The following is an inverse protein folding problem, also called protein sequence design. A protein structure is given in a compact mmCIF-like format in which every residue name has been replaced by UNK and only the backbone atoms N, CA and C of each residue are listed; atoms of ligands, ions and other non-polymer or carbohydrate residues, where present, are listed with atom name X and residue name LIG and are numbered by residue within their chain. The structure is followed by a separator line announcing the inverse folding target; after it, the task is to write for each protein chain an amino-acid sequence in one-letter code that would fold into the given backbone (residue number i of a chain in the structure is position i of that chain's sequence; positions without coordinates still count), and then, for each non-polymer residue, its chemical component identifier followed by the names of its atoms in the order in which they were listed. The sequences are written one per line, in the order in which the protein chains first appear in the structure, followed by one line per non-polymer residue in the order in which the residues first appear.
data_IF_921981036214
#
_entry.id   IF_921981036214
#
_cell.length_a   1.000
_cell.length_b   1.000
_cell.length_c   1.000
_cell.angle_alpha   90.00
_cell.angle_beta   90.00
_cell.angle_gamma   90.00
#
_symmetry.space_group_name_H-M   'P 1'
#
loop_
_entity.id
_entity.type
_entity.pdbx_description
1 polymer ?
#
# COMPACT_ATOMS: atom_id res chain seq x y z
N UNK A 1 -15.82 13.82 9.39
CA UNK A 1 -16.95 12.12 9.59
C UNK A 1 -18.42 12.82 9.49
N UNK A 2 -18.84 12.35 7.96
CA UNK A 2 -20.33 12.74 7.92
C UNK A 2 -21.08 12.29 8.73
N UNK A 3 -22.88 12.92 9.00
CA UNK A 3 -23.93 12.48 9.92
C UNK A 3 -24.05 10.56 9.67
N UNK A 4 -23.88 10.49 8.50
CA UNK A 4 -24.21 9.21 8.06
C UNK A 4 -23.72 8.05 8.95
N UNK A 5 -22.51 8.11 9.64
CA UNK A 5 -21.99 7.23 10.50
C UNK A 5 -22.65 7.27 11.96
N UNK A 6 -23.13 8.35 12.54
CA UNK A 6 -24.22 8.24 13.75
C UNK A 6 -25.23 7.48 13.79
N UNK A 7 -26.08 7.42 12.38
CA UNK A 7 -26.93 6.42 12.46
C UNK A 7 -26.53 4.76 12.18
N UNK A 8 -25.21 4.63 12.49
CA UNK A 8 -25.11 3.25 12.82
C UNK A 8 -24.76 2.51 13.88
N UNK A 9 -25.17 3.60 15.05
CA UNK A 9 -25.03 3.48 16.56
C UNK A 9 -26.09 2.55 16.87
N UNK A 10 -26.67 1.31 17.42
CA UNK A 10 -27.66 0.86 18.56
C UNK A 10 -28.46 1.69 18.91
N UNK A 11 -29.68 1.99 19.16
CA UNK A 11 -30.72 2.60 20.31
C UNK A 11 -30.06 2.92 20.82
N UNK A 12 -29.58 1.66 22.13
CA UNK A 12 -29.15 1.53 23.77
C UNK A 12 -27.97 2.64 23.94
N UNK A 13 -26.73 2.40 22.68
CA UNK A 13 -25.71 3.64 22.90
C UNK A 13 -25.93 4.79 22.42
N UNK A 14 -27.49 4.96 21.96
CA UNK A 14 -27.56 6.44 22.00
C UNK A 14 -28.37 6.91 23.46
N UNK A 15 -28.74 6.16 24.07
CA UNK A 15 -29.34 6.65 25.58
C UNK A 15 -27.69 6.59 26.36
N UNK A 16 -27.21 6.15 25.84
CA UNK A 16 -25.93 6.06 27.04
C UNK A 16 -24.83 7.31 26.66
N UNK A 17 -24.86 7.72 25.36
CA UNK A 17 -23.99 8.88 24.84
C UNK A 17 -24.91 10.22 25.17
N UNK A 18 -26.04 10.05 25.31
CA UNK A 18 -27.12 11.38 25.68
C UNK A 18 -26.88 11.22 27.15
N UNK A 19 -26.55 10.55 28.22
CA UNK A 19 -26.11 10.88 29.43
C UNK A 19 -25.46 11.43 30.31
N UNK A 20 -24.22 11.65 29.01
CA UNK A 20 -22.39 12.05 29.61
C UNK A 20 -21.80 10.60 30.25
N UNK A 21 -22.16 9.44 30.16
CA UNK A 21 -21.36 8.71 30.90
C UNK A 21 -20.03 8.07 30.34
N UNK A 22 -18.27 8.51 31.05
CA UNK A 22 -17.45 8.29 30.78
C UNK A 22 -16.97 6.46 30.93
N UNK A 23 -17.23 5.49 30.36
CA UNK A 23 -16.46 3.92 31.10
C UNK A 23 -15.28 4.25 30.85
N UNK A 24 -14.67 3.24 31.52
CA UNK A 24 -13.69 2.88 31.58
C UNK A 24 -13.37 1.05 30.88
N UNK A 25 -12.48 1.25 30.33
CA UNK A 25 -12.15 -0.20 29.61
C UNK A 25 -12.60 -1.58 29.96
N UNK A 26 -12.69 -1.48 31.59
CA UNK A 26 -13.15 -2.74 31.67
C UNK A 26 -15.16 -2.97 31.62
N UNK A 27 -15.44 -1.91 32.05
CA UNK A 27 -17.07 -2.13 31.77
C UNK A 27 -17.42 -2.08 30.36
N UNK A 28 -16.64 -1.93 29.17
CA UNK A 28 -17.09 -2.13 28.13
C UNK A 28 -16.86 -3.49 27.80
N UNK A 29 -15.46 -4.27 28.35
CA UNK A 29 -15.49 -5.49 28.31
C UNK A 29 -16.59 -5.97 29.01
N UNK A 30 -17.24 -5.70 30.15
CA UNK A 30 -18.04 -6.38 30.75
C UNK A 30 -19.38 -6.50 29.87
N UNK A 31 -19.63 -5.43 29.57
CA UNK A 31 -20.78 -5.12 28.39
C UNK A 31 -20.99 -6.03 26.72
N UNK A 32 -19.49 -6.13 26.92
CA UNK A 32 -19.57 -6.92 25.21
C UNK A 32 -19.65 -8.61 25.79
N UNK A 33 -19.03 -8.98 27.07
CA UNK A 33 -19.36 -10.49 27.44
C UNK A 33 -20.61 -10.53 27.48
N UNK A 34 -21.43 -9.79 27.88
CA UNK A 34 -22.93 -10.03 28.22
C UNK A 34 -23.98 -10.27 26.85
N UNK A 35 -23.54 -9.37 26.31
CA UNK A 35 -24.01 -9.27 25.05
C UNK A 35 -23.73 -10.40 23.72
N UNK A 36 -22.63 -11.26 24.12
CA UNK A 36 -21.82 -12.28 23.85
C UNK A 36 -22.47 -13.37 23.97
N UNK A 37 -23.14 -13.76 25.36
CA UNK A 37 -23.65 -14.81 25.89
C UNK A 37 -25.59 -14.48 25.31
N UNK A 38 -25.94 -13.95 24.85
CA UNK A 38 -27.29 -13.17 24.30
C UNK A 38 -27.63 -13.92 23.44
N UNK A 39 -26.78 -13.94 22.04
CA UNK A 39 -27.06 -13.68 21.24
C UNK A 39 -26.25 -14.45 20.49
N UNK A 40 -25.75 -15.69 20.44
CA UNK A 40 -25.38 -17.00 19.99
C UNK A 40 -24.38 -16.96 18.80
N UNK A 41 -23.65 -15.88 18.40
CA UNK A 41 -22.91 -15.63 17.62
C UNK A 41 -21.65 -14.91 17.95
N UNK A 42 -20.62 -16.19 17.14
CA UNK A 42 -19.19 -16.18 17.36
C UNK A 42 -18.88 -14.43 16.29
N UNK A 43 -17.78 -13.64 16.92
CA UNK A 43 -17.55 -12.75 15.86
C UNK A 43 -17.81 -12.20 14.54
N UNK A 44 -18.36 -11.08 15.25
CA UNK A 44 -18.83 -9.71 14.60
C UNK A 44 -18.51 -8.83 14.39
N UNK A 45 -16.48 -8.26 14.79
CA UNK A 45 -15.47 -7.20 14.61
C UNK A 45 -14.84 -6.89 14.01
N UNK A 46 -14.32 -5.97 12.87
CA UNK A 46 -13.46 -5.72 12.06
C UNK A 46 -13.16 -6.54 11.40
N UNK A 47 -13.76 -6.13 10.11
CA UNK A 47 -12.92 -5.73 8.73
C UNK A 47 -14.13 -5.14 8.02
N UNK A 48 -14.51 -3.95 8.33
CA UNK A 48 -14.38 -2.65 7.56
C UNK A 48 -13.31 -1.99 7.02
N UNK A 49 -12.74 -2.39 6.38
CA UNK A 49 -11.81 -1.60 5.18
C UNK A 49 -11.99 -1.98 3.73
N UNK A 50 -12.66 -0.65 3.70
CA UNK A 50 -13.42 -0.74 2.31
C UNK A 50 -13.80 0.49 1.46
N UNK A 51 -12.50 1.10 1.52
CA UNK A 51 -12.02 2.50 1.06
C UNK A 51 -11.28 3.70 1.88
N UNK A 52 -10.34 3.56 1.77
CA UNK A 52 -8.83 4.09 2.40
C UNK A 52 -7.79 2.72 2.37
N UNK A 53 -6.71 3.11 2.24
CA UNK A 53 -5.81 2.70 2.68
C UNK A 53 -5.41 2.65 4.67
N UNK A 54 -5.84 1.69 4.87
CA UNK A 54 -5.25 1.31 6.27
C UNK A 54 -4.13 0.84 5.71
N UNK A 55 -2.56 1.13 6.18
CA UNK A 55 -1.92 -0.16 6.84
C UNK A 55 -2.47 -0.66 7.90
N UNK A 56 -3.08 -1.91 8.10
CA UNK A 56 -3.02 -2.63 9.09
C UNK A 56 -1.01 -2.76 9.27
N UNK A 57 -0.26 -1.71 10.04
CA UNK A 57 0.67 -2.26 10.54
C UNK A 57 0.47 -3.26 11.07
N UNK A 58 1.42 -4.26 10.12
CA UNK A 58 1.76 -6.24 10.99
C UNK A 58 1.02 -6.03 11.99
N UNK A 59 -0.17 -7.62 11.68
CA UNK A 59 -1.07 -8.04 13.12
C UNK A 59 -0.17 -7.83 14.21
N UNK A 60 -0.37 -7.20 15.14
CA UNK A 60 0.15 -7.18 16.39
C UNK A 60 -0.03 -8.28 16.78
N UNK A 61 1.00 -9.71 16.66
CA UNK A 61 0.99 -10.79 17.60
C UNK A 61 1.46 -9.65 18.90
N UNK A 62 0.37 -9.45 19.84
CA UNK A 62 0.60 -9.26 21.01
C UNK A 62 1.71 -10.62 21.76
N UNK A 63 3.30 -10.15 21.16
CA UNK A 63 4.12 -10.91 22.05
C UNK A 63 3.89 -9.86 23.32
N UNK A 64 3.42 -10.47 25.06
CA UNK A 64 3.22 -10.00 25.96
C UNK A 64 3.95 -8.71 26.14
N UNK A 65 3.98 -7.68 25.88
CA UNK A 65 4.82 -6.75 26.71
C UNK A 65 4.70 -6.95 28.19
N UNK A 66 5.91 -7.39 28.41
CA UNK A 66 6.63 -7.37 29.47
C UNK A 66 6.89 -6.09 29.42
N UNK A 67 6.44 -5.02 30.29
CA UNK A 67 6.43 -3.74 31.12
C UNK A 67 8.33 -3.91 31.24
N UNK A 68 8.73 -3.70 30.97
CA UNK A 68 9.79 -2.80 31.20
C UNK A 68 10.23 -1.58 30.43
N UNK A 69 8.84 -0.35 31.35
CA UNK A 69 8.72 0.68 30.80
C UNK A 69 9.86 1.72 29.80
N UNK A 70 10.69 1.43 29.84
CA UNK A 70 11.79 2.69 29.33
C UNK A 70 12.78 1.60 28.43
N UNK A 71 12.42 0.49 27.62
CA UNK A 71 13.42 0.27 26.52
C UNK A 71 12.52 -0.56 25.50
N UNK A 72 12.77 0.03 23.96
CA UNK A 72 12.22 0.26 22.90
C UNK A 72 13.14 -0.45 21.70
N UNK A 73 12.62 -1.57 21.23
CA UNK A 73 13.77 -2.44 19.87
C UNK A 73 15.40 -1.99 20.64
N UNK A 74 15.62 -2.47 22.21
CA UNK A 74 16.82 -2.63 22.55
C UNK A 74 17.52 -1.08 22.97
N UNK A 75 16.56 -0.06 22.63
CA UNK A 75 17.45 1.17 22.86
C UNK A 75 16.86 1.81 24.25
N UNK A 76 17.27 2.28 24.71
CA UNK A 76 16.55 2.83 26.70
C UNK A 76 16.69 4.42 26.20
N UNK A 77 14.97 4.48 26.52
CA UNK A 77 14.64 5.68 25.74
C UNK A 77 14.40 6.34 27.24
N UNK A 78 14.83 6.00 28.37
CA UNK A 78 14.36 7.20 29.54
C UNK A 78 15.47 8.00 29.86
N UNK A 79 16.48 7.85 28.79
CA UNK A 79 18.03 8.55 28.62
C UNK A 79 18.16 9.18 27.51
N UNK A 80 17.61 10.20 26.61
CA UNK A 80 18.13 10.83 25.68
C UNK A 80 19.61 11.74 25.92
N UNK A 81 20.21 11.50 24.20
CA UNK A 81 21.75 12.14 23.81
C UNK A 81 20.94 13.06 23.03
N UNK A 82 21.95 14.30 22.75
CA UNK A 82 22.20 15.17 21.67
C UNK A 82 23.18 15.60 21.37
N UNK A 83 23.68 15.55 20.07
CA UNK A 83 24.35 16.26 19.29
C UNK A 83 24.37 17.61 18.38
N UNK A 84 24.81 18.35 18.50
CA UNK A 84 24.74 19.66 17.37
C UNK A 84 25.91 20.11 16.16
N UNK A 85 25.63 19.48 15.09
CA UNK A 85 26.82 19.82 14.10
C UNK A 85 25.90 20.25 13.03
N UNK A 86 26.70 21.71 12.08
CA UNK A 86 26.15 22.10 10.49
C UNK A 86 24.60 22.65 10.86
N UNK A 87 24.52 23.24 12.21
CA UNK A 87 23.44 23.87 12.47
C UNK A 87 22.26 23.19 12.77
N UNK A 88 22.09 21.71 13.04
CA UNK A 88 21.17 20.56 13.31
C UNK A 88 21.75 20.23 14.76
N UNK A 89 20.31 20.24 15.30
CA UNK A 89 20.37 19.63 16.63
C UNK A 89 19.63 18.27 16.65
N UNK A 90 20.31 16.72 16.83
CA UNK A 90 20.13 15.30 16.34
C UNK A 90 19.80 15.12 18.04
N UNK A 91 18.39 14.03 18.27
CA UNK A 91 18.28 13.77 19.36
C UNK A 91 18.29 12.12 19.21
N UNK A 92 18.81 11.57 20.35
CA UNK A 92 18.93 10.26 20.00
C UNK A 92 18.86 9.39 21.31
N UNK A 93 18.50 8.10 21.15
CA UNK A 93 19.02 6.94 22.25
C UNK A 93 19.86 6.19 21.67
N UNK A 94 20.22 5.27 23.40
CA UNK A 94 21.37 4.23 22.86
C UNK A 94 21.30 3.27 23.11
N UNK A 95 21.81 2.11 22.27
CA UNK A 95 21.21 0.79 22.67
C UNK A 95 21.71 0.47 24.33
N UNK A 96 21.36 -0.63 24.68
CA UNK A 96 21.51 -0.73 26.41
C UNK A 96 23.10 -0.66 26.76
N UNK A 97 23.66 -2.33 25.39
CA UNK A 97 25.05 -2.26 25.42
C UNK A 97 25.61 -1.22 24.79
N UNK A 98 25.37 -0.15 24.37
CA UNK A 98 26.26 1.42 23.47
C UNK A 98 26.63 0.87 22.36
N UNK A 99 26.41 -0.57 21.94
CA UNK A 99 26.91 -0.84 20.54
C UNK A 99 26.25 0.13 19.41
N UNK A 100 25.24 0.49 19.75
CA UNK A 100 24.05 1.60 18.66
C UNK A 100 23.31 2.62 18.90
N UNK A 101 23.51 3.42 18.31
CA UNK A 101 22.49 5.10 18.56
C UNK A 101 21.75 5.26 16.92
N UNK A 102 20.31 5.76 17.95
CA UNK A 102 19.30 6.05 17.40
C UNK A 102 19.04 7.30 17.39
N UNK A 103 19.06 7.67 16.04
CA UNK A 103 18.81 9.57 15.59
C UNK A 103 17.32 9.58 15.40
N UNK A 104 16.08 9.86 16.35
CA UNK A 104 14.94 9.50 16.31
C UNK A 104 14.15 11.22 15.76
N UNK A 105 15.09 12.38 15.92
CA UNK A 105 14.40 13.39 16.09
C UNK A 105 16.00 14.52 15.67
N UNK A 106 15.99 15.34 14.43
CA UNK A 106 16.71 16.48 14.33
C UNK A 106 15.78 18.09 13.71
N UNK A 107 16.49 18.52 15.02
CA UNK A 107 15.76 19.69 14.88
C UNK A 107 17.13 20.78 14.06
N UNK A 108 16.17 21.97 13.27
CA UNK A 108 17.05 22.23 12.27
C UNK A 108 16.84 23.79 12.91
N UNK A 109 17.93 24.55 13.75
CA UNK A 109 17.50 26.12 13.95
C UNK A 109 17.94 27.04 12.90
N UNK A 110 18.60 26.72 11.47
CA UNK A 110 18.35 27.90 10.68
C UNK A 110 18.23 27.27 8.94
N UNK A 111 18.30 28.21 8.67
CA UNK A 111 18.10 28.13 6.73
C UNK A 111 19.49 26.98 6.01
N UNK A 112 19.12 25.46 6.45
CA UNK A 112 20.28 25.01 6.07
C UNK A 112 19.32 24.16 4.95
N UNK A 113 20.65 24.53 3.63
CA UNK A 113 20.25 23.76 3.01
C UNK A 113 20.90 22.23 2.68
N UNK A 114 21.23 21.99 3.03
CA UNK A 114 22.18 20.15 4.05
C UNK A 114 21.82 19.69 5.09
N UNK A 115 21.67 18.66 4.84
CA UNK A 115 21.65 17.77 6.83
C UNK A 115 22.98 17.10 6.48
N UNK A 116 23.48 16.66 7.26
CA UNK A 116 24.57 15.51 7.57
C UNK A 116 23.92 14.99 8.63
N UNK A 117 23.82 14.01 8.43
CA UNK A 117 23.84 13.04 10.50
C UNK A 117 25.22 12.83 10.57
N UNK A 118 25.47 12.72 12.24
CA UNK A 118 26.08 12.43 12.55
C UNK A 118 26.58 11.15 12.57
N UNK A 119 28.37 10.31 12.83
CA UNK A 119 28.76 8.96 12.53
C UNK A 119 28.21 8.57 13.31
N UNK A 120 28.29 9.34 15.04
CA UNK A 120 28.42 8.59 16.52
C UNK A 120 27.46 10.10 17.38
N UNK A 121 26.62 9.11 18.18
CA UNK A 121 26.33 10.10 19.22
C UNK A 121 27.06 9.12 20.52
N UNK A 122 27.57 10.11 21.69
CA UNK A 122 28.14 9.45 22.63
C UNK A 122 29.19 8.83 22.37
N UNK A 123 30.07 8.78 21.44
CA UNK A 123 31.24 7.54 21.00
C UNK A 123 30.36 6.39 20.50
N UNK A 124 29.15 6.55 20.57
CA UNK A 124 28.55 5.21 20.02
C UNK A 124 27.84 5.46 18.54
N UNK A 125 28.33 4.91 17.72
CA UNK A 125 28.19 4.49 16.14
C UNK A 125 26.03 4.61 15.97
N UNK A 126 26.07 5.68 15.00
CA UNK A 126 24.97 5.97 14.42
C UNK A 126 24.14 5.07 13.26
N UNK A 127 23.29 4.03 13.68
CA UNK A 127 22.99 2.72 12.97
C UNK A 127 21.34 2.94 12.57
N UNK A 128 20.74 3.84 13.48
CA UNK A 128 19.23 3.79 13.21
C UNK A 128 18.72 5.32 12.90
N UNK A 129 18.04 5.60 11.93
CA UNK A 129 17.32 7.11 11.60
C UNK A 129 15.61 7.24 11.28
N UNK A 130 15.26 7.73 12.00
CA UNK A 130 13.42 8.13 12.01
C UNK A 130 13.40 8.44 13.22
N UNK A 131 12.04 8.52 12.83
CA UNK A 131 10.92 8.31 13.87
C UNK A 131 10.03 7.08 13.95
N UNK A 132 9.93 6.26 14.96
CA UNK A 132 9.57 5.06 14.73
C UNK A 132 7.91 5.51 15.37
N UNK A 133 6.81 4.38 15.13
CA UNK A 133 5.36 4.67 15.60
C UNK A 133 5.75 4.13 16.81
N UNK A 134 6.56 3.09 17.85
CA UNK A 134 6.95 2.92 19.13
C UNK A 134 7.19 3.80 20.14
N UNK A 135 7.80 5.58 19.88
CA UNK A 135 7.80 6.75 20.42
C UNK A 135 6.11 7.63 20.18
N UNK A 136 5.24 7.23 19.84
CA UNK A 136 4.84 7.65 20.01
C UNK A 136 3.75 7.11 20.75
N UNK A 137 3.36 8.42 21.66
CA UNK A 137 2.53 8.03 23.27
C UNK A 137 1.10 8.10 22.98
N UNK A 138 0.37 7.04 21.91
CA UNK A 138 -0.86 7.07 21.87
C UNK A 138 -1.26 8.15 20.64
N UNK A 139 -0.30 8.38 19.19
CA UNK A 139 -0.75 9.35 18.97
C UNK A 139 -0.89 8.36 17.29
N UNK A 140 -2.13 8.31 16.86
CA UNK A 140 -1.89 7.60 15.60
C UNK A 140 -1.38 7.92 14.15
N UNK A 141 -0.37 8.67 14.45
CA UNK A 141 0.09 9.49 12.97
C UNK A 141 1.35 9.14 13.40
N UNK A 142 2.27 8.86 12.00
CA UNK A 142 3.76 9.16 12.22
C UNK A 142 4.14 10.29 11.63
N UNK A 143 5.79 10.67 12.51
CA UNK A 143 6.27 11.49 11.65
C UNK A 143 7.70 11.34 11.12
N UNK A 144 7.98 12.45 10.04
CA UNK A 144 9.56 12.63 10.12
C UNK A 144 10.63 12.50 10.88
N UNK A 145 11.98 12.40 10.62
CA UNK A 145 12.65 12.91 11.58
C UNK A 145 13.02 14.70 11.77
N UNK A 146 12.26 15.17 10.90
CA UNK A 146 12.15 16.44 11.26
C UNK A 146 10.88 17.12 12.57
N UNK A 147 10.26 16.01 12.97
CA UNK A 147 9.14 16.53 13.57
C UNK A 147 7.31 16.83 12.88
N UNK A 148 7.76 16.61 11.67
CA UNK A 148 6.28 16.94 10.86
C UNK A 148 5.55 15.48 10.42
N UNK A 149 4.11 15.54 11.11
CA UNK A 149 3.11 14.89 10.86
C UNK A 149 3.13 14.70 9.18
N UNK A 150 2.86 13.18 9.42
CA UNK A 150 3.00 12.62 7.68
C UNK A 150 0.89 11.74 7.81
N UNK A 151 0.43 12.73 7.38
CA UNK A 151 -0.93 12.05 6.84
C UNK A 151 -1.68 11.37 5.60
N UNK A 152 -1.85 10.11 5.63
CA UNK A 152 -1.79 8.99 4.67
C UNK A 152 -2.88 9.25 3.76
N UNK A 153 -4.35 10.02 3.87
CA UNK A 153 -5.10 9.73 3.72
C UNK A 153 -5.88 11.33 2.66
N UNK A 154 -4.74 12.43 3.02
CA UNK A 154 -5.03 13.42 2.55
C UNK A 154 -4.47 14.43 1.48
N UNK A 155 -3.22 13.27 1.61
CA UNK A 155 -2.38 13.64 0.21
C UNK A 155 -1.25 14.91 1.15
N UNK A 156 -0.35 15.35 0.47
CA UNK A 156 0.83 16.63 1.55
C UNK A 156 0.17 18.03 1.95
N UNK A 157 -1.58 18.08 1.64
CA UNK A 157 -1.86 18.92 2.22
C UNK A 157 -1.92 19.10 3.49
N UNK A 158 -0.73 19.80 4.32
CA UNK A 158 -0.56 19.75 5.72
C UNK A 158 0.99 20.14 6.15
N UNK A 159 2.18 19.55 5.18
CA UNK A 159 3.37 19.67 5.34
C UNK A 159 3.23 21.63 5.15
N UNK A 160 3.50 22.53 6.33
CA UNK A 160 3.36 23.65 6.12
C UNK A 160 4.35 23.81 4.89
N UNK A 161 4.54 24.70 3.91
CA UNK A 161 5.60 25.09 2.82
C UNK A 161 7.04 25.55 3.59
N UNK A 162 6.69 26.12 5.35
CA UNK A 162 7.74 26.95 5.63
C UNK A 162 9.09 26.44 6.56
N UNK A 163 9.12 24.68 6.58
CA UNK A 163 9.99 24.14 7.55
C UNK A 163 11.28 23.79 7.41
N UNK A 164 11.44 23.52 5.94
CA UNK A 164 12.91 23.21 5.84
C UNK A 164 13.70 23.18 4.08
N UNK A 165 14.45 24.54 3.77
CA UNK A 165 14.79 24.55 2.34
C UNK A 165 15.70 23.12 2.30
N UNK A 166 15.97 22.15 2.84
CA UNK A 166 16.75 21.09 2.95
C UNK A 166 16.87 20.37 1.35
N UNK A 167 17.49 20.86 0.55
CA UNK A 167 17.96 20.36 -0.58
C UNK A 167 19.00 18.86 -0.86
N UNK A 168 19.46 18.67 0.63
CA UNK A 168 20.54 17.66 0.78
C UNK A 168 20.61 16.41 1.66
N UNK A 169 20.50 15.47 2.00
CA UNK A 169 20.12 14.81 3.15
C UNK A 169 21.80 13.81 2.93
N UNK A 170 22.90 13.35 3.71
CA UNK A 170 23.58 12.55 4.02
C UNK A 170 23.49 11.43 5.27
N UNK A 171 23.44 10.42 4.78
CA UNK A 171 23.30 9.51 5.81
C UNK A 171 24.56 8.72 6.30
N UNK A 172 25.44 9.14 7.31
CA UNK A 172 26.74 8.35 7.66
C UNK A 172 26.59 6.19 7.21
N UNK A 173 27.90 6.17 7.06
CA UNK A 173 28.16 4.67 6.65
C UNK A 173 27.55 3.43 7.25
N UNK A 174 27.44 3.89 8.51
CA UNK A 174 27.20 2.95 9.66
C UNK A 174 25.82 2.80 9.86
N UNK A 175 24.86 3.60 8.81
CA UNK A 175 23.63 3.74 9.02
C UNK A 175 22.96 2.51 8.42
N UNK A 176 22.42 1.45 8.59
CA UNK A 176 21.51 -0.42 8.32
C UNK A 176 20.58 0.30 8.14
N UNK A 177 19.26 1.04 9.28
CA UNK A 177 18.17 0.74 9.32
C UNK A 177 17.57 2.40 8.99
N UNK A 178 16.53 2.90 8.54
CA UNK A 178 15.37 3.84 8.18
C UNK A 178 14.55 3.46 8.82
N UNK A 179 13.61 4.23 9.53
CA UNK A 179 12.35 4.62 9.56
C UNK A 179 11.38 4.65 8.67
N UNK A 180 9.60 4.54 9.16
CA UNK A 180 8.89 5.14 8.08
C UNK A 180 8.90 6.52 8.02
N UNK A 181 8.75 6.72 6.98
CA UNK A 181 8.61 8.41 6.58
C UNK A 181 9.62 8.97 7.11
N UNK A 182 11.20 8.62 7.36
CA UNK A 182 11.81 9.03 7.90
C UNK A 182 12.54 10.69 7.15
N UNK A 183 12.49 11.14 6.22
CA UNK A 183 12.20 11.88 5.25
C UNK A 183 11.23 12.91 4.33
N UNK A 184 10.17 11.83 4.66
CA UNK A 184 9.20 12.51 3.94
C UNK A 184 8.61 13.84 4.33
N UNK A 185 8.00 14.36 2.68
CA UNK A 185 7.89 15.72 2.79
C UNK A 185 8.79 16.37 2.59
N UNK A 186 10.04 16.23 2.43
CA UNK A 186 11.10 17.39 2.16
C UNK A 186 10.89 17.39 0.93
N UNK A 187 9.76 18.80 -0.04
CA UNK A 187 9.86 19.06 -0.82
C UNK A 187 10.89 19.55 -1.95
N UNK A 188 11.98 20.20 -1.43
CA UNK A 188 13.06 20.65 -2.05
C UNK A 188 14.01 19.54 -1.90
N UNK A 189 14.17 18.13 -1.83
CA UNK A 189 15.01 17.49 -1.59
C UNK A 189 15.65 17.12 -2.82
N UNK A 190 16.73 17.50 -3.54
CA UNK A 190 17.48 17.09 -4.64
C UNK A 190 18.13 16.11 -4.49
N UNK A 191 18.91 15.36 -3.43
CA UNK A 191 19.69 14.49 -3.27
C UNK A 191 19.90 13.97 -1.84
N UNK A 192 19.70 12.76 -1.98
CA UNK A 192 20.25 11.97 -1.25
C UNK A 192 21.69 10.85 -0.98
N UNK A 193 22.29 10.83 0.28
CA UNK A 193 23.27 9.84 -0.28
C UNK A 193 22.92 9.10 0.72
N UNK A 194 22.88 7.91 0.31
CA UNK A 194 22.57 6.60 1.52
C UNK A 194 23.15 5.90 1.58
N UNK A 195 23.59 5.46 3.35
CA UNK A 195 24.48 4.15 3.54
C UNK A 195 24.78 3.02 2.62
N UNK A 196 25.58 2.92 2.19
CA UNK A 196 25.78 1.78 1.57
C UNK A 196 25.78 0.42 2.31
N UNK A 197 25.45 0.19 3.44
CA UNK A 197 24.52 -0.67 4.15
C UNK A 197 23.27 -0.79 4.71
N UNK A 198 22.76 -0.10 4.30
CA UNK A 198 20.98 0.19 4.27
C UNK A 198 20.86 -1.37 3.65
N UNK A 199 19.67 -1.77 3.75
CA UNK A 199 19.25 -2.97 3.21
C UNK A 199 17.90 -2.68 2.42
N UNK A 200 16.86 -1.82 3.15
CA UNK A 200 15.66 -1.87 3.58
C UNK A 200 15.73 -0.13 2.97
N UNK A 201 14.52 0.41 1.80
CA UNK A 201 13.94 1.85 1.88
C UNK A 201 12.59 1.15 2.30
N UNK A 202 12.54 1.65 3.38
CA UNK A 202 10.74 1.84 4.08
C UNK A 202 9.85 2.22 3.53
N UNK A 203 8.85 1.58 4.41
CA UNK A 203 7.43 2.85 3.65
C UNK A 203 7.35 3.98 3.66
N UNK A 204 7.37 4.68 2.55
CA UNK A 204 7.11 6.40 2.54
C UNK A 204 8.52 6.98 3.27
N UNK A 205 9.44 6.30 3.12
CA UNK A 205 10.79 7.29 3.32
C UNK A 205 10.82 8.55 2.91
N UNK A 206 10.83 8.46 1.69
CA UNK A 206 10.92 9.89 1.12
C UNK A 206 9.53 10.28 0.16
N UNK A 207 8.55 10.21 0.80
CA UNK A 207 7.15 10.27 0.47
C UNK A 207 7.36 11.81 0.42
N UNK A 208 6.14 12.19 -1.18
CA UNK A 208 6.23 14.01 -1.31
C UNK A 208 7.94 14.53 -1.23
N UNK A 209 9.03 13.76 -1.68
CA UNK A 209 10.08 14.51 -1.95
C UNK A 209 10.25 14.69 -3.76
N UNK A 210 9.03 15.76 -4.19
CA UNK A 210 8.76 16.63 -5.11
C UNK A 210 10.35 16.81 -6.25
N UNK A 211 11.01 17.05 -5.76
CA UNK A 211 12.56 17.65 -6.45
C UNK A 211 13.40 16.65 -6.28
N UNK A 212 13.77 15.58 -5.82
CA UNK A 212 14.32 14.43 -5.79
C UNK A 212 13.90 13.93 -7.27
N UNK A 213 15.37 14.34 -8.39
CA UNK A 213 15.24 13.79 -9.45
C UNK A 213 15.92 12.79 -9.75
N UNK A 214 17.23 12.40 -8.99
CA UNK A 214 18.21 11.39 -8.90
C UNK A 214 18.31 10.36 -7.70
N UNK A 215 18.44 9.21 -7.68
CA UNK A 215 19.11 8.63 -6.78
C UNK A 215 19.92 7.41 -6.67
N UNK A 216 20.90 7.24 -5.88
CA UNK A 216 21.78 6.07 -5.80
C UNK A 216 21.59 5.32 -4.46
N UNK A 217 21.22 3.81 -5.23
CA UNK A 217 20.74 3.09 -4.14
C UNK A 217 21.68 2.51 -3.85
N UNK A 218 21.75 1.51 -2.43
CA UNK A 218 22.97 1.27 -1.75
C UNK A 218 22.84 -0.33 -2.27
N UNK A 219 24.68 -0.47 -2.07
CA UNK A 219 25.09 -1.70 -2.89
C UNK A 219 24.60 -3.28 -1.96
N UNK A 220 23.78 -2.67 -0.75
CA UNK A 220 22.85 -3.61 0.16
C UNK A 220 21.49 -4.04 -0.29
N UNK A 221 21.01 -3.32 -0.52
CA UNK A 221 19.76 -3.38 -0.70
C UNK A 221 19.39 -4.71 -1.45
N UNK A 222 17.89 -4.46 -0.76
CA UNK A 222 17.36 -5.96 -1.14
C UNK A 222 15.90 -5.72 -1.26
N UNK A 223 15.50 -5.06 -0.55
CA UNK A 223 14.08 -4.54 -0.79
C UNK A 223 13.76 -2.76 -0.69
N UNK A 224 12.96 -2.36 -1.08
CA UNK A 224 12.40 -1.00 -1.41
C UNK A 224 10.82 -0.97 -1.20
N UNK A 225 10.21 -0.83 -0.07
CA UNK A 225 8.59 -1.16 0.45
C UNK A 225 7.78 -0.07 -0.52
N UNK A 226 6.33 -0.46 0.07
CA UNK A 226 5.46 0.09 -0.84
C UNK A 226 5.72 1.84 -0.27
N UNK A 227 5.14 2.45 -1.51
CA UNK A 227 5.01 4.09 -1.31
C UNK A 227 6.35 4.88 -0.73
N UNK A 228 7.71 4.51 -0.81
CA UNK A 228 8.56 4.76 -0.24
C UNK A 228 9.34 6.18 -1.27
N UNK A 229 8.80 5.89 -2.58
CA UNK A 229 8.80 7.58 -3.34
C UNK A 229 7.70 7.83 -3.80
N UNK A 230 6.94 7.76 -3.29
CA UNK A 230 5.21 7.94 -3.59
C UNK A 230 5.25 9.05 -3.65
N UNK A 231 4.66 10.08 -4.77
CA UNK A 231 4.98 11.62 -4.95
C UNK A 231 6.18 12.34 -5.50
N UNK A 232 7.32 11.60 -5.35
CA UNK A 232 8.93 12.05 -6.04
C UNK A 232 8.63 11.99 -7.43
N UNK A 233 8.19 12.89 -8.24
CA UNK A 233 7.78 12.74 -9.41
C UNK A 233 8.70 13.27 -10.34
N UNK A 234 9.64 13.81 -10.22
CA UNK A 234 11.06 14.32 -10.73
C UNK A 234 11.63 13.15 -11.13
N UNK A 235 11.89 12.07 -9.99
CA UNK A 235 12.80 10.94 -10.14
C UNK A 235 12.30 10.08 -10.73
N UNK A 236 13.85 10.04 -11.56
CA UNK A 236 13.61 9.73 -13.26
C UNK A 236 15.29 8.92 -13.21
N UNK A 237 16.13 9.06 -12.89
CA UNK A 237 17.02 8.93 -13.12
C UNK A 237 17.53 8.24 -11.45
N UNK A 238 17.60 6.58 -11.70
CA UNK A 238 18.07 5.58 -10.57
C UNK A 238 19.17 5.03 -10.81
N UNK A 239 20.61 5.25 -10.17
CA UNK A 239 21.40 4.45 -10.12
C UNK A 239 21.53 3.20 -9.18
N UNK A 240 22.25 2.24 -9.42
CA UNK A 240 22.79 1.53 -7.76
C UNK A 240 24.20 1.10 -8.08
N UNK A 241 25.11 0.85 -7.24
CA UNK A 241 26.27 0.71 -6.48
C UNK A 241 26.64 -0.38 -7.31
N UNK A 242 28.26 -0.36 -7.96
CA UNK A 242 28.98 -1.40 -8.99
C UNK A 242 28.61 -2.49 -8.21
N UNK A 243 28.87 -2.68 -6.76
CA UNK A 243 29.22 -3.49 -6.21
C UNK A 243 28.20 -4.41 -5.62
N UNK A 244 26.57 -3.94 -5.92
CA UNK A 244 25.11 -4.54 -5.68
C UNK A 244 25.34 -6.37 -6.51
N UNK A 245 25.52 -6.87 -5.88
CA UNK A 245 25.32 -8.26 -5.82
C UNK A 245 23.54 -8.90 -5.86
N UNK A 246 22.67 -8.53 -5.77
CA UNK A 246 21.36 -8.60 -5.59
C UNK A 246 20.40 -8.37 -6.24
N UNK A 247 20.94 -7.17 -6.99
CA UNK A 247 20.28 -6.38 -7.74
C UNK A 247 20.65 -5.80 -8.99
N UNK A 248 19.66 -5.29 -9.80
CA UNK A 248 20.50 -4.22 -11.08
C UNK A 248 19.48 -3.40 -11.43
N UNK A 249 19.55 -1.91 -11.87
CA UNK A 249 19.16 -1.21 -12.69
C UNK A 249 19.01 -0.98 -14.76
N UNK A 250 17.79 -0.99 -14.75
CA UNK A 250 17.69 -0.01 -16.27
C UNK A 250 16.49 0.11 -16.69
N UNK A 251 16.90 1.31 -17.73
CA UNK A 251 15.37 2.07 -17.84
C UNK A 251 14.74 2.89 -16.61
N UNK A 252 15.43 2.95 -15.33
CA UNK A 252 14.81 3.67 -14.04
C UNK A 252 14.02 2.27 -13.74
N UNK A 253 14.29 0.69 -14.28
CA UNK A 253 13.86 -0.11 -13.28
C UNK A 253 14.56 -0.82 -12.60
N UNK A 254 14.36 -0.84 -11.25
CA UNK A 254 14.91 -2.23 -10.38
C UNK A 254 14.45 -3.08 -10.72
N UNK A 255 15.54 -4.38 -10.86
CA UNK A 255 15.16 -5.76 -10.89
C UNK A 255 16.28 -6.61 -10.50
N UNK A 256 15.89 -7.55 -10.09
CA UNK A 256 16.53 -8.83 -9.54
C UNK A 256 17.87 -8.75 -10.14
N UNK A 257 19.30 -9.16 -10.27
CA UNK A 257 20.06 -9.75 -10.70
C UNK A 257 20.25 -10.62 -12.02
N UNK A 258 19.27 -11.57 -11.81
CA UNK A 258 18.95 -12.55 -13.12
C UNK A 258 18.22 -11.63 -14.17
N UNK A 259 17.64 -10.60 -13.61
CA UNK A 259 16.61 -9.54 -14.66
C UNK A 259 15.47 -10.13 -14.89
N UNK A 260 15.26 -11.93 -14.05
CA UNK A 260 13.30 -11.85 -14.09
C UNK A 260 12.20 -11.30 -13.54
N UNK A 261 12.87 -11.08 -12.63
CA UNK A 261 11.71 -9.89 -11.52
C UNK A 261 12.18 -8.58 -11.49
N UNK A 262 10.72 -7.62 -11.89
CA UNK A 262 10.87 -6.16 -11.81
C UNK A 262 10.12 -5.90 -10.27
N UNK A 263 11.35 -5.14 -9.73
CA UNK A 263 10.82 -5.09 -8.18
C UNK A 263 10.18 -3.61 -8.10
N UNK A 264 10.57 -2.68 -8.76
CA UNK A 264 9.79 -0.89 -8.52
C UNK A 264 10.35 -0.39 -10.22
N UNK A 265 9.42 0.66 -10.15
CA UNK A 265 9.79 1.66 -11.03
C UNK A 265 10.17 3.03 -10.75
N UNK A 266 10.99 3.58 -11.03
CA UNK A 266 11.38 5.06 -10.79
C UNK A 266 9.93 5.93 -11.23
N UNK A 267 9.56 6.73 -10.15
CA UNK A 267 8.21 7.03 -10.26
C UNK A 267 7.94 8.07 -10.45
N UNK A 268 9.03 8.84 -11.67
CA UNK A 268 8.82 10.28 -12.25
C UNK A 268 8.50 9.97 -13.92
N UNK A 269 8.92 8.21 -13.81
CA UNK A 269 9.10 7.97 -15.68
C UNK A 269 7.53 7.68 -15.95
N UNK A 270 7.00 8.89 -17.00
CA UNK A 270 5.80 8.66 -17.86
C UNK A 270 5.77 7.41 -19.11
N UNK A 271 6.67 7.08 -19.19
CA UNK A 271 6.55 5.59 -20.25
C UNK A 271 8.01 4.62 -19.67
N UNK A 272 7.20 3.57 -19.39
CA UNK A 272 7.88 2.13 -18.73
C UNK A 272 7.94 1.34 -19.54
N UNK A 273 9.34 0.83 -20.13
CA UNK A 273 9.30 -0.05 -21.02
C UNK A 273 10.05 -1.60 -19.60
N UNK A 274 9.13 -2.79 -19.58
CA UNK A 274 9.13 -3.86 -19.07
C UNK A 274 10.47 -4.56 -19.72
N UNK A 275 11.76 -4.30 -19.35
CA UNK A 275 12.47 -5.74 -19.95
C UNK A 275 12.10 -7.14 -20.86
N UNK A 276 12.82 -7.58 -21.77
CA UNK A 276 12.02 -8.80 -22.22
C UNK A 276 12.59 -9.86 -21.40
N UNK A 277 13.50 -10.03 -20.40
CA UNK A 277 13.76 -10.72 -19.81
C UNK A 277 12.70 -11.08 -18.37
N UNK A 278 11.93 -9.82 -18.20
CA UNK A 278 11.06 -9.93 -16.86
C UNK A 278 10.24 -11.17 -17.02
N UNK A 279 9.89 -11.77 -15.98
CA UNK A 279 9.01 -12.78 -16.21
C UNK A 279 7.53 -12.48 -15.29
N UNK A 280 8.06 -11.93 -14.17
CA UNK A 280 7.32 -11.46 -12.70
C UNK A 280 7.31 -9.78 -12.57
N UNK A 281 6.18 -9.43 -12.33
CA UNK A 281 6.31 -7.97 -11.98
C UNK A 281 5.45 -7.71 -10.65
N UNK A 282 6.21 -7.43 -9.81
CA UNK A 282 5.59 -7.55 -8.10
C UNK A 282 4.46 -6.48 -7.76
N UNK A 283 4.30 -6.47 -7.09
CA UNK A 283 2.89 -5.65 -6.32
C UNK A 283 3.45 -4.45 -6.82
N UNK A 284 2.83 -3.50 -6.83
CA UNK A 284 3.17 -1.94 -6.98
C UNK A 284 4.36 -1.58 -7.72
N UNK A 285 4.86 -2.26 -8.34
CA UNK A 285 6.26 -2.32 -8.64
C UNK A 285 6.41 -0.37 -9.85
N UNK A 286 5.54 -0.56 -10.70
CA UNK A 286 5.13 0.59 -11.21
C UNK A 286 3.85 1.17 -10.83
N UNK A 287 3.16 1.49 -9.72
CA UNK A 287 2.23 2.60 -8.91
C UNK A 287 3.28 3.54 -8.86
N UNK A 288 2.78 4.89 -9.75
CA UNK A 288 2.90 5.86 -9.88
C UNK A 288 1.90 7.07 -10.05
N UNK A 289 1.77 8.29 -10.44
CA UNK A 289 1.08 9.18 -10.38
C UNK A 289 1.20 9.70 -12.06
N UNK A 290 2.28 9.55 -12.46
CA UNK A 290 3.03 10.40 -13.46
C UNK A 290 2.87 8.88 -15.04
N UNK A 291 2.48 7.84 -14.84
CA UNK A 291 3.05 6.76 -16.02
C UNK A 291 1.36 6.80 -16.61
N UNK A 292 1.73 7.35 -18.19
CA UNK A 292 0.68 6.88 -18.99
C UNK A 292 0.67 6.13 -20.22
N UNK A 293 1.94 5.24 -20.64
CA UNK A 293 1.93 4.24 -21.28
C UNK A 293 3.46 3.42 -20.65
N UNK A 294 2.76 1.62 -20.57
CA UNK A 294 3.62 0.58 -20.12
C UNK A 294 4.09 -0.56 -21.42
N UNK A 295 5.11 -0.32 -21.88
CA UNK A 295 5.26 -1.63 -23.07
C UNK A 295 5.79 -2.94 -21.95
N UNK A 296 5.25 -4.31 -22.18
CA UNK A 296 5.39 -5.21 -21.23
C UNK A 296 6.41 -6.00 -22.38
N UNK A 297 7.31 -6.53 -21.58
CA UNK A 297 8.45 -7.34 -22.39
C UNK A 297 7.79 -8.49 -23.19
N UNK A 298 8.81 -9.73 -23.98
CA UNK A 298 8.67 -10.52 -24.40
C UNK A 298 8.34 -11.94 -23.75
N UNK A 299 8.53 -11.85 -22.49
CA UNK A 299 8.66 -13.31 -21.22
C UNK A 299 7.45 -12.77 -20.01
N UNK A 300 7.40 -11.63 -19.90
CA UNK A 300 6.28 -11.61 -18.79
C UNK A 300 5.03 -12.49 -19.08
N UNK A 301 5.07 -12.93 -17.84
CA UNK A 301 4.10 -14.18 -17.29
C UNK A 301 2.89 -14.25 -15.98
N UNK A 302 3.80 -13.05 -15.15
CA UNK A 302 3.10 -12.85 -13.95
C UNK A 302 3.13 -11.28 -13.64
N UNK A 303 1.96 -10.75 -13.31
CA UNK A 303 1.61 -9.31 -13.13
C UNK A 303 1.00 -9.38 -11.81
N UNK A 304 1.51 -8.83 -10.67
CA UNK A 304 0.98 -9.05 -9.21
C UNK A 304 -0.08 -7.82 -9.21
N UNK A 305 -0.84 -8.15 -8.12
CA UNK A 305 -1.67 -7.10 -7.67
C UNK A 305 -0.85 -5.64 -7.43
N UNK A 306 -2.24 -4.70 -7.69
CA UNK A 306 -1.27 -3.25 -8.03
C UNK A 306 -0.38 -2.71 -8.95
N UNK A 307 0.41 -3.61 -9.20
CA UNK A 307 1.42 -3.38 -10.03
C UNK A 307 1.57 -2.22 -10.97
N UNK A 308 0.74 -1.59 -11.37
CA UNK A 308 0.54 -0.66 -12.49
C UNK A 308 -0.83 0.17 -11.70
N UNK A 309 -0.90 0.82 -10.82
CA UNK A 309 -1.51 1.55 -9.97
C UNK A 309 -1.58 2.98 -10.45
N UNK A 310 -1.92 3.34 -11.19
CA UNK A 310 -2.35 4.79 -11.55
C UNK A 310 -3.29 5.41 -12.28
N UNK A 311 -3.66 6.82 -11.93
CA UNK A 311 -4.64 7.85 -12.47
C UNK A 311 -4.70 7.66 -14.41
N UNK A 312 -2.88 7.92 -14.29
CA UNK A 312 -3.07 8.86 -15.68
C UNK A 312 -2.36 7.44 -16.70
N UNK A 313 -2.58 6.45 -16.13
CA UNK A 313 -2.40 5.09 -17.14
C UNK A 313 -3.66 4.93 -17.99
N UNK A 314 -3.25 5.08 -19.32
CA UNK A 314 -4.36 4.99 -20.11
C UNK A 314 -4.51 3.69 -20.98
N UNK A 315 -2.99 3.01 -21.45
CA UNK A 315 -2.29 2.05 -22.24
C UNK A 315 -1.18 1.08 -21.73
N UNK A 316 -1.57 0.11 -21.72
CA UNK A 316 -0.74 -0.79 -21.93
C UNK A 316 -0.04 -1.14 -22.98
N UNK A 317 1.08 -1.74 -23.45
CA UNK A 317 0.62 -2.32 -24.94
C UNK A 317 2.45 -3.77 -24.36
N UNK A 318 2.46 -4.94 -25.20
CA UNK A 318 2.56 -6.27 -25.33
C UNK A 318 3.30 -6.06 -26.40
N UNK A 319 4.53 -6.93 -26.42
CA UNK A 319 5.67 -6.51 -27.33
C UNK A 319 4.98 -7.83 -28.21
N UNK A 320 5.40 -7.98 -29.54
CA UNK A 320 5.70 -8.80 -30.44
C UNK A 320 5.95 -9.95 -30.00
N UNK A 321 5.68 -11.63 -29.72
CA UNK A 321 6.50 -12.38 -29.35
C UNK A 321 6.15 -12.87 -27.95
N UNK A 322 5.47 -12.09 -26.88
CA UNK A 322 4.97 -12.69 -26.10
C UNK A 322 4.23 -13.99 -25.49
N UNK A 323 4.36 -15.04 -25.65
CA UNK A 323 3.53 -16.66 -25.95
C UNK A 323 2.91 -16.41 -24.62
N UNK A 324 2.96 -15.80 -23.60
CA UNK A 324 1.91 -16.32 -22.09
C UNK A 324 1.07 -15.36 -22.05
N UNK A 325 0.85 -14.29 -22.44
CA UNK A 325 -0.26 -13.01 -21.82
C UNK A 325 -0.69 -12.48 -23.05
N UNK A 326 -1.67 -12.25 -23.23
CA UNK A 326 -2.34 -11.08 -24.76
C UNK A 326 -3.12 -10.35 -24.04
N UNK A 327 -3.74 -9.24 -25.03
CA UNK A 327 -4.40 -7.92 -24.72
C UNK A 327 -5.67 -8.44 -25.42
N UNK A 328 -6.41 -8.01 -25.23
CA UNK A 328 -8.22 -8.11 -25.71
C UNK A 328 -8.95 -6.66 -25.29
N UNK A 329 -9.55 -5.51 -25.64
CA UNK A 329 -10.17 -4.94 -25.14
C UNK A 329 -9.42 -4.40 -24.01
N UNK A 330 -9.93 -4.23 -22.94
CA UNK A 330 -9.35 -3.41 -21.33
C UNK A 330 -8.90 -4.45 -20.55
N UNK A 331 -9.14 -6.20 -21.22
CA UNK A 331 -8.10 -7.03 -20.70
C UNK A 331 -6.55 -6.94 -20.79
N UNK A 332 -6.01 -7.43 -19.77
CA UNK A 332 -4.76 -8.10 -20.24
C UNK A 332 -4.96 -9.41 -19.32
N UNK A 333 -4.72 -10.74 -20.02
CA UNK A 333 -5.09 -11.83 -19.87
C UNK A 333 -3.81 -12.98 -20.04
N UNK A 334 -4.07 -14.46 -19.07
CA UNK A 334 -2.62 -15.36 -19.59
C UNK A 334 -3.58 -16.30 -20.69
N UNK A 335 -2.93 -16.22 -21.63
CA UNK A 335 -3.02 -16.77 -22.90
C UNK A 335 -3.72 -18.42 -22.25
N UNK A 336 -3.26 -19.50 -21.55
CA UNK A 336 -3.35 -20.98 -21.78
C UNK A 336 -4.65 -20.91 -20.24
N UNK A 337 -4.47 -20.07 -19.33
CA UNK A 337 -5.65 -20.57 -18.58
C UNK A 337 -6.89 -19.50 -18.51
N UNK A 338 -6.82 -18.56 -19.32
CA UNK A 338 -7.70 -17.40 -19.20
C UNK A 338 -7.85 -16.77 -18.02
N UNK A 339 -6.81 -16.45 -17.02
CA UNK A 339 -7.12 -15.20 -15.87
C UNK A 339 -6.79 -14.13 -16.47
N UNK A 340 -7.43 -13.28 -15.87
CA UNK A 340 -7.59 -12.02 -15.66
C UNK A 340 -5.51 -11.78 -15.64
N UNK A 341 -5.11 -10.83 -15.81
CA UNK A 341 -3.95 -10.02 -15.14
C UNK A 341 -4.14 -8.67 -14.50
N UNK A 342 -4.78 -7.87 -15.68
CA UNK A 342 -4.68 -6.55 -15.94
C UNK A 342 -5.69 -5.75 -16.34
N UNK A 343 -6.80 -5.27 -15.36
CA UNK A 343 -8.17 -4.51 -16.12
C UNK A 343 -7.65 -3.20 -16.33
N UNK A 344 -8.04 -2.38 -17.55
CA UNK A 344 -7.44 -1.04 -17.70
C UNK A 344 -8.40 -0.32 -17.96
N UNK A 345 -9.18 0.14 -17.59
CA UNK A 345 -10.19 1.00 -17.02
C UNK A 345 -10.44 2.02 -18.01
N UNK A 346 -11.59 2.49 -18.42
CA UNK A 346 -11.96 3.59 -18.95
C UNK A 346 -13.14 4.26 -18.45
N UNK A 347 -12.89 5.68 -18.33
CA UNK A 347 -13.74 6.21 -17.57
C UNK A 347 -14.53 6.03 -16.39
N UNK A 348 -14.05 5.51 -16.04
CA UNK A 348 -14.48 4.27 -14.45
C UNK A 348 -15.15 3.35 -14.76
N UNK A 349 -15.06 2.65 -15.98
CA UNK A 349 -15.82 1.47 -16.32
C UNK A 349 -14.91 0.44 -17.09
N UNK A 350 -15.24 -0.39 -16.84
CA UNK A 350 -14.39 -2.07 -16.98
C UNK A 350 -15.14 -2.64 -17.57
N UNK A 351 -14.71 -3.32 -19.36
CA UNK A 351 -15.55 -4.37 -19.46
C UNK A 351 -14.56 -5.77 -20.02
N UNK A 352 -15.20 -6.37 -19.28
CA UNK A 352 -13.99 -8.07 -19.34
C UNK A 352 -14.11 -8.43 -20.68
N UNK A 353 -13.18 -8.87 -21.10
CA UNK A 353 -13.20 -9.71 -23.01
C UNK A 353 -13.51 -11.40 -22.57
N UNK A 354 -14.40 -11.42 -23.57
CA UNK A 354 -14.56 -12.83 -23.83
C UNK A 354 -13.76 -14.38 -23.92
N UNK A 355 -12.49 -13.71 -23.62
CA UNK A 355 -11.32 -14.38 -23.87
C UNK A 355 -10.63 -14.62 -22.25
N UNK A 356 -11.60 -13.95 -21.18
CA UNK A 356 -11.33 -14.08 -19.94
C UNK A 356 -12.03 -15.26 -19.27
N UNK A 357 -11.63 -16.34 -18.75
CA UNK A 357 -12.49 -17.29 -18.22
C UNK A 357 -12.42 -17.21 -16.79
N UNK A 358 -11.18 -16.37 -15.71
CA UNK A 358 -11.38 -16.25 -14.82
C UNK A 358 -10.57 -15.58 -13.74
N UNK A 359 -11.50 -15.07 -13.07
CA UNK A 359 -11.15 -13.49 -12.10
C UNK A 359 -10.09 -14.14 -10.94
N UNK A 360 -9.20 -13.86 -10.29
CA UNK A 360 -8.03 -13.88 -9.14
C UNK A 360 -7.76 -13.10 -8.43
N UNK A 361 -7.87 -13.32 -7.36
CA UNK A 361 -7.22 -12.29 -6.23
C UNK A 361 -5.44 -11.89 -6.53
N UNK A 362 -4.82 -13.48 -6.66
CA UNK A 362 -3.39 -13.11 -6.48
C UNK A 362 -2.57 -11.85 -7.48
N UNK A 363 -3.32 -11.72 -8.74
CA UNK A 363 -2.46 -11.98 -10.32
C UNK A 363 -3.53 -10.88 -10.99
N UNK A 364 -4.51 -9.86 -10.16
CA UNK A 364 -5.56 -8.81 -10.64
C UNK A 364 -5.43 -7.03 -9.99
N UNK A 365 -4.61 -6.99 -11.29
CA UNK A 365 -3.99 -5.23 -11.35
C UNK A 365 -5.12 -4.06 -11.79
N UNK A 366 -5.88 -3.01 -11.52
CA UNK A 366 -6.68 -2.36 -11.96
C UNK A 366 -5.48 -1.36 -12.43
N UNK A 367 -5.37 -1.22 -13.64
CA UNK A 367 -4.80 0.12 -14.13
C UNK A 367 -5.90 1.23 -14.17
N UNK A 368 -5.16 2.66 -14.10
CA UNK A 368 -5.87 3.67 -14.62
C UNK A 368 -6.67 4.85 -13.57
N UNK A 369 -7.44 3.67 -12.44
CA UNK A 369 -8.46 4.09 -11.93
C UNK A 369 -8.64 3.38 -10.52
N UNK A 370 -9.12 4.20 -9.16
CA UNK A 370 -9.87 3.74 -8.05
C UNK A 370 -11.24 4.05 -7.58
N UNK A 371 -11.86 2.81 -7.77
CA UNK A 371 -13.66 2.90 -8.00
C UNK A 371 -14.25 2.94 -8.97
N UNK A 372 -14.59 1.54 -9.39
CA UNK A 372 -15.32 1.63 -10.80
C UNK A 372 -16.82 2.16 -11.22
N UNK A 373 -17.60 3.02 -11.76
CA UNK A 373 -19.06 2.83 -11.50
C UNK A 373 -19.51 1.97 -12.25
N UNK A 374 -18.82 0.87 -13.43
CA UNK A 374 -19.28 0.01 -13.66
C UNK A 374 -18.32 -1.31 -13.82
N UNK A 375 -18.76 -2.33 -13.82
CA UNK A 375 -18.11 -3.27 -14.31
C UNK A 375 -18.90 -4.42 -15.16
N UNK A 376 -18.77 -4.93 -15.92
CA UNK A 376 -19.32 -5.64 -17.26
C UNK A 376 -18.18 -7.06 -17.03
N UNK A 377 -19.32 -8.26 -16.84
CA UNK A 377 -18.50 -9.91 -16.58
C UNK A 377 -19.16 -10.39 -17.87
N UNK A 378 -18.72 -10.56 -18.83
CA UNK A 378 -18.93 -12.01 -19.66
C UNK A 378 -19.00 -12.94 -19.35
N UNK A 379 -20.22 -13.89 -20.28
CA UNK A 379 -20.41 -14.88 -19.81
C UNK A 379 -19.45 -16.37 -20.32
N UNK A 380 -18.57 -15.66 -20.12
CA UNK A 380 -16.97 -16.53 -20.79
C UNK A 380 -16.27 -16.61 -19.09
N UNK A 381 -16.43 -15.78 -18.08
CA UNK A 381 -16.18 -15.83 -16.95
C UNK A 381 -17.09 -17.17 -16.26
N UNK A 382 -16.40 -18.28 -16.12
CA UNK A 382 -16.86 -19.24 -15.33
C UNK A 382 -15.86 -19.40 -13.79
N UNK A 383 -15.08 -18.88 -13.78
CA UNK A 383 -14.85 -19.38 -11.93
C UNK A 383 -14.18 -17.94 -11.56
N UNK A 384 -14.67 -17.52 -10.12
CA UNK A 384 -14.23 -16.62 -9.41
C UNK A 384 -13.24 -17.30 -8.14
N UNK A 385 -12.13 -16.57 -8.16
CA UNK A 385 -10.87 -17.02 -7.08
C UNK A 385 -10.67 -15.73 -5.84
N UNK A 386 -11.00 -16.46 -4.33
CA UNK A 386 -11.04 -15.52 -3.69
C UNK A 386 -11.19 -14.29 -3.52
N UNK A 387 -10.63 -13.09 -2.94
CA UNK A 387 -11.37 -11.69 -3.00
C UNK A 387 -10.74 -11.01 -4.32
N UNK A 388 -11.46 -11.67 -5.17
CA UNK A 388 -11.10 -10.56 -6.03
C UNK A 388 -11.93 -9.26 -7.01
N UNK A 389 -13.19 -9.46 -5.67
CA UNK A 389 -13.95 -7.94 -5.66
C UNK A 389 -13.20 -7.31 -5.24
N UNK A 390 -12.19 -7.21 -4.18
CA UNK A 390 -10.97 -6.27 -3.24
C UNK A 390 -10.18 -5.56 -4.67
N UNK A 391 -10.13 -6.63 -5.58
CA UNK A 391 -9.00 -6.19 -6.22
C UNK A 391 -9.22 -5.30 -7.77
N UNK A 392 -10.87 -5.48 -7.66
CA UNK A 392 -11.33 -4.59 -9.09
C UNK A 392 -12.50 -3.54 -7.90
N UNK A 393 -11.74 -2.63 -7.27
CA UNK A 393 -12.81 -1.81 -6.53
C UNK A 393 -13.81 -1.93 -7.23
N UNK A 394 -15.18 -1.89 -7.13
CA UNK A 394 -16.37 -0.94 -7.54
C UNK A 394 -16.61 0.07 -6.53
N UNK A 395 -17.17 1.29 -6.76
CA UNK A 395 -17.66 2.40 -5.42
C UNK A 395 -18.89 1.88 -5.26
N UNK A 396 -19.14 2.32 -4.24
CA UNK A 396 -20.59 1.72 -3.60
C UNK A 396 -21.81 2.05 -4.24
N UNK A 397 -21.81 3.68 -5.50
CA UNK A 397 -22.72 3.70 -6.34
C UNK A 397 -22.56 2.73 -7.42
N UNK A 398 -21.87 2.08 -7.21
CA UNK A 398 -21.62 1.34 -9.09
C UNK A 398 -22.35 0.17 -8.94
N UNK A 399 -22.17 -0.08 -10.36
CA UNK A 399 -23.27 -1.18 -11.17
C UNK A 399 -22.04 -2.41 -11.75
N UNK A 400 -22.21 -3.64 -11.07
CA UNK A 400 -21.86 -4.91 -12.07
C UNK A 400 -22.89 -5.61 -12.88
N UNK A 401 -22.08 -5.62 -13.97
CA UNK A 401 -23.27 -7.11 -15.10
C UNK A 401 -22.53 -7.97 -14.99
N UNK A 402 -23.16 -8.77 -14.75
CA UNK A 402 -23.23 -10.30 -15.13
C UNK A 402 -24.17 -10.74 -16.78
N UNK A 403 -23.25 -10.77 -17.82
CA UNK A 403 -23.78 -11.38 -18.78
C UNK A 403 -23.72 -12.65 -19.28
N UNK A 404 -23.85 -13.61 -17.98
CA UNK A 404 -23.58 -15.05 -18.02
C UNK A 404 -25.53 -15.52 -17.64
N UNK A 405 -25.91 -16.89 -18.85
CA UNK A 405 -26.81 -17.06 -18.12
C UNK A 405 -26.79 -18.06 -17.20
N UNK A 406 -25.64 -18.37 -16.72
CA UNK A 406 -24.98 -19.57 -15.94
C UNK A 406 -24.42 -18.40 -14.90
N UNK A 407 -24.38 -18.23 -13.03
CA UNK A 407 -23.08 -17.77 -12.58
C UNK A 407 -22.32 -18.80 -12.55
N UNK A 408 -20.84 -17.80 -12.68
CA UNK A 408 -19.53 -18.50 -12.03
C UNK A 408 -19.43 -19.14 -11.00
N UNK A 409 -18.62 -20.01 -10.95
CA UNK A 409 -18.52 -20.78 -9.74
C UNK A 409 -17.11 -19.88 -8.91
N UNK A 410 -17.46 -19.86 -7.31
CA UNK A 410 -17.10 -19.72 -6.82
C UNK A 410 -15.72 -20.58 -6.47
N UNK A 411 -14.47 -19.92 -5.92
CA UNK A 411 -13.62 -21.01 -5.43
C UNK A 411 -12.40 -20.42 -4.25
N UNK A 412 -12.13 -21.13 -3.49
CA UNK A 412 -11.28 -20.73 -2.32
C UNK A 412 -11.56 -21.37 -1.30
N UNK A 413 -10.18 -21.04 -0.10
CA UNK A 413 -10.79 -21.95 1.28
C UNK A 413 -11.71 -21.17 1.79
N UNK A 414 -12.80 -22.44 1.94
CA UNK A 414 -13.99 -21.35 3.05
C UNK A 414 -13.37 -21.00 4.42
N UNK A 415 -13.05 -19.43 4.29
CA UNK A 415 -12.62 -18.76 5.53
C UNK A 415 -14.03 -17.79 5.82
N UNK A 416 -14.87 -18.39 6.79
CA UNK A 416 -16.52 -17.87 7.40
C UNK A 416 -16.46 -16.60 7.11
N UNK A 417 -15.24 -15.70 7.47
CA UNK A 417 -15.03 -14.22 7.32
C UNK A 417 -15.34 -13.22 5.53
N UNK A 418 -15.30 -14.37 5.13
CA UNK A 418 -15.25 -13.80 3.17
C UNK A 418 -16.09 -14.03 2.93
N UNK A 419 -16.72 -12.69 2.01
CA UNK A 419 -17.83 -12.88 1.24
C UNK A 419 -17.04 -12.63 -0.51
N UNK A 420 -16.81 -14.41 -1.03
CA UNK A 420 -16.75 -14.36 -2.58
C UNK A 420 -17.34 -13.70 -3.73
N UNK A 421 -18.37 -12.92 -3.51
CA UNK A 421 -19.41 -12.13 -4.20
C UNK A 421 -19.25 -11.07 -3.70
N UNK A 422 -20.10 -10.00 -4.80
CA UNK A 422 -20.27 -8.71 -4.91
C UNK A 422 -21.47 -8.72 -3.67
N UNK A 423 -21.60 -7.48 -2.33
CA UNK A 423 -21.83 -6.83 -1.58
C UNK A 423 -22.34 -5.49 -2.03
N UNK A 424 -23.33 -5.02 -1.00
CA UNK A 424 -23.38 -3.75 -1.02
C UNK A 424 -23.89 -3.44 -2.44
N UNK A 425 -24.31 -4.04 -3.29
CA UNK A 425 -23.85 -2.94 -4.25
C UNK A 425 -24.94 -3.76 -5.58
N UNK A 426 -25.40 -2.80 -6.75
CA UNK A 426 -26.57 -3.33 -7.65
C UNK A 426 -25.86 -4.44 -8.77
N UNK A 427 -26.29 -5.72 -8.48
CA UNK A 427 -25.99 -6.30 -9.76
C UNK A 427 -27.27 -6.83 -10.42
N UNK A 428 -27.15 -6.66 -11.42
CA UNK A 428 -27.53 -6.83 -12.72
C UNK A 428 -27.79 -7.98 -13.91
N UNK A 429 -28.23 -9.32 -13.70
CA UNK A 429 -28.13 -10.31 -14.40
C UNK A 429 -29.29 -10.62 -15.77
N UNK A 430 -29.16 -11.43 -16.50
CA UNK A 430 -30.41 -11.55 -17.29
C UNK A 430 -31.75 -12.42 -17.02
N UNK A 431 -33.03 -12.08 -17.61
CA UNK A 431 -33.99 -11.64 -16.94
C UNK A 431 -34.04 -13.05 -16.81
N UNK A 432 -33.99 -13.99 -17.98
CA UNK A 432 -34.06 -15.16 -17.71
C UNK A 432 -33.69 -16.22 -16.93
N UNK A 433 -32.56 -15.99 -16.34
CA UNK A 433 -31.47 -16.22 -15.23
C UNK A 433 -31.89 -15.97 -13.84
N UNK A 434 -32.35 -14.94 -13.78
CA UNK A 434 -32.45 -13.90 -12.30
C UNK A 434 -32.68 -15.22 -11.30
N UNK A 435 -33.52 -16.57 -11.38
CA UNK A 435 -33.69 -17.39 -10.03
C UNK A 435 -32.16 -17.98 -9.71
N UNK A 436 -31.58 -18.30 -10.68
CA UNK A 436 -30.20 -18.91 -10.66
C UNK A 436 -29.34 -18.16 -10.24
N UNK A 437 -29.24 -17.05 -10.30
CA UNK A 437 -28.15 -16.09 -9.49
C UNK A 437 -28.79 -15.79 -8.22
N UNK A 438 -30.17 -15.80 -7.80
CA UNK A 438 -30.78 -15.77 -6.46
C UNK A 438 -30.59 -17.14 -5.71
N UNK A 439 -30.46 -18.36 -6.14
CA UNK A 439 -29.71 -19.31 -5.37
C UNK A 439 -28.48 -19.15 -5.27
N UNK A 440 -27.70 -19.06 -6.31
CA UNK A 440 -26.15 -18.91 -6.37
C UNK A 440 -25.88 -17.54 -4.79
N UNK A 441 -26.55 -16.52 -5.20
CA UNK A 441 -26.00 -15.49 -3.49
C UNK A 441 -26.86 -16.71 -2.23
N UNK A 442 -27.76 -16.92 -2.41
CA UNK A 442 -27.97 -18.04 -1.37
C UNK A 442 -27.33 -18.46 -0.56
N UNK A 443 -26.80 -19.41 -1.89
CA UNK A 443 -25.53 -20.49 -1.06
C UNK A 443 -23.72 -20.03 -1.17
N UNK A 444 -23.80 -18.39 -1.02
CA UNK A 444 -23.34 -17.38 -0.17
C UNK A 444 -23.14 -16.59 0.85
N UNK A 445 -24.34 -17.23 1.51
CA UNK A 445 -24.85 -16.41 2.80
C UNK A 445 -24.91 -14.73 2.09
N UNK A 446 -25.09 -14.40 0.81
CA UNK A 446 -24.69 -13.07 0.49
C UNK A 446 -26.02 -12.04 -0.20
N UNK A 447 -27.19 -13.00 -0.16
CA UNK A 447 -28.52 -12.35 -0.73
C UNK A 447 -28.94 -11.18 -0.11
N UNK A 448 -29.49 -11.33 1.11
CA UNK A 448 -29.61 -10.22 2.02
C UNK A 448 -29.19 -8.51 1.68
N UNK A 449 -27.42 -9.31 1.18
CA UNK A 449 -26.56 -7.76 0.96
C UNK A 449 -26.29 -7.67 -0.34
N UNK A 450 -27.62 -7.76 -1.32
CA UNK A 450 -27.23 -8.05 -2.90
C UNK A 450 -28.61 -7.24 -3.22
N UNK A 451 -28.24 -6.45 -4.08
CA UNK A 451 -29.16 -5.90 -5.15
C UNK A 451 -29.57 -6.68 -6.36
N UNK A 452 -29.96 -7.11 -6.50
CA UNK A 452 -30.46 -8.20 -7.45
C UNK A 452 -31.69 -7.43 -8.81
N UNK A 453 -31.12 -6.76 -9.66
CA UNK A 453 -31.99 -6.48 -11.06
C UNK A 453 -31.41 -7.22 -12.28
N UNK A 454 -32.35 -6.92 -13.38
CA UNK A 454 -32.18 -8.00 -14.05
C UNK A 454 -31.94 -6.42 -15.71
N UNK A 455 -31.18 -7.24 -16.44
CA UNK A 455 -30.87 -6.66 -17.84
C UNK A 455 -31.81 -7.28 -18.79
N UNK A 456 -31.93 -6.25 -19.75
CA UNK A 456 -33.19 -6.62 -21.25
C UNK A 456 -32.47 -7.12 -21.47
#
# INVERSE_FOLDING_TARGET
MTESYFRMVPTICRRAIARGDTYTSEEELRMKRKFLRKTGALLLALSMVGSGMCYVPAQVQAEETSTEGNVIDGYDVSKEYTVSQDGVTYHAYLSQDRSQSWIYKADVTKNCKQVKFPSSVDGTPVTRIGHSYSLNKGDEFNCNVFGEWVEYAHGVDGYKDTFKNIEKVVIPSKVTQLEDTAFAGLRNLKKVILSDAVTVIPGEAFYGCKSLSSITLPKSLTTIEHTAFADCNALRKVTLSSECRTMKVKNGCLLSKNGRTLWWVAPGLKKVTVPDTVRVIKEYAAANKVVTKVTLGKKVSDIRMFAFQSKKLKDIQIKKGNKTIAKKGQCIYNKKNGTLLVGIAKNKKLKICSKVKKLDEKVLSLAGIRYLVRLDIPSSVKTLNGRWTENIEVSSSGKIFFHGAEPPRVMGAVDESICYVPIFLKVYVPKKSLKKYKRWYKAQDALSYVTLKTIS
#
